data_IF_506314076068
#
_entry.id   IF_506314076068
#
_cell.length_a   1.000
_cell.length_b   1.000
_cell.length_c   1.000
_cell.angle_alpha   90.00
_cell.angle_beta   90.00
_cell.angle_gamma   90.00
#
_symmetry.space_group_name_H-M   'P 1'
#
loop_
_entity.id
_entity.type
_entity.pdbx_description
1 polymer ?
#
# COMPACT_ATOMS: atom_id res chain seq x y z
N UNK A 1 3.55 3.50 -14.22
CA UNK A 1 3.22 2.17 -13.29
C UNK A 1 3.81 0.86 -14.02
N UNK A 2 3.21 0.26 -15.17
CA UNK A 2 3.46 -0.84 -15.28
C UNK A 2 5.37 -1.92 -15.55
N UNK A 3 6.26 -0.60 -16.27
CA UNK A 3 7.12 -0.96 -16.51
C UNK A 3 8.07 -1.44 -14.87
N UNK A 4 7.64 -1.17 -13.79
CA UNK A 4 8.20 -0.81 -12.48
C UNK A 4 8.02 -2.35 -11.97
N UNK A 5 6.93 -2.48 -12.43
CA UNK A 5 6.30 -4.21 -11.69
C UNK A 5 7.53 -5.69 -12.65
N UNK A 6 8.08 -5.29 -13.73
CA UNK A 6 8.54 -6.02 -14.30
C UNK A 6 10.04 -6.14 -13.53
N UNK A 7 10.29 -5.27 -12.82
CA UNK A 7 11.46 -5.87 -11.65
C UNK A 7 10.66 -5.83 -10.42
N UNK A 8 9.82 -5.85 -9.59
CA UNK A 8 9.55 -6.33 -8.81
C UNK A 8 9.09 -7.65 -8.55
N UNK A 9 10.22 -7.96 -8.00
CA UNK A 9 10.48 -9.99 -7.17
C UNK A 9 10.28 -10.59 -8.18
N UNK A 10 10.58 -12.36 -8.32
CA UNK A 10 10.00 -12.91 -9.17
C UNK A 10 8.85 -13.49 -9.86
N UNK A 11 8.45 -14.60 -10.64
CA UNK A 11 7.80 -14.71 -11.23
C UNK A 11 6.09 -14.79 -10.66
N UNK A 12 7.28 -16.06 -9.36
CA UNK A 12 5.83 -17.34 -8.44
C UNK A 12 5.90 -15.96 -7.24
N UNK A 13 6.75 -14.98 -6.84
CA UNK A 13 5.91 -13.98 -6.06
C UNK A 13 5.21 -13.07 -6.54
N UNK A 14 5.31 -12.41 -7.69
CA UNK A 14 4.48 -11.96 -8.50
C UNK A 14 2.65 -12.62 -8.36
N UNK A 15 2.96 -13.72 -8.50
CA UNK A 15 1.41 -14.29 -9.25
C UNK A 15 0.72 -14.32 -7.94
N UNK A 16 1.43 -14.69 -6.42
CA UNK A 16 0.93 -14.23 -5.12
C UNK A 16 0.38 -13.04 -4.52
N UNK A 17 1.80 -12.46 -4.56
CA UNK A 17 1.48 -10.99 -4.24
C UNK A 17 1.03 -9.94 -4.07
N UNK A 18 -0.18 -9.44 -3.36
CA UNK A 18 -0.68 -8.33 -3.52
C UNK A 18 -0.25 -7.25 -3.73
N UNK A 19 -1.05 -6.05 -4.35
CA UNK A 19 -0.15 -4.46 -3.92
C UNK A 19 -1.11 -4.02 -2.90
N UNK A 20 -1.90 -4.53 -1.89
CA UNK A 20 -2.74 -4.13 -0.71
C UNK A 20 -1.41 -4.77 0.47
N UNK A 21 -0.99 -6.36 0.48
CA UNK A 21 -0.24 -6.25 1.24
C UNK A 21 0.99 -5.86 1.09
N UNK A 22 1.50 -5.17 -0.13
CA UNK A 22 2.70 -4.91 -0.52
C UNK A 22 2.61 -3.15 0.34
N UNK A 23 1.90 -2.56 0.05
CA UNK A 23 1.39 -1.34 0.82
C UNK A 23 1.62 -1.12 2.14
N UNK A 24 0.38 -1.72 2.81
CA UNK A 24 0.28 -2.23 4.39
C UNK A 24 1.13 -2.89 5.54
N UNK A 25 2.57 -3.53 4.30
CA UNK A 25 3.59 -3.66 4.68
C UNK A 25 4.49 -2.37 5.34
N UNK A 26 3.88 -1.18 4.35
CA UNK A 26 5.37 -0.17 4.66
C UNK A 26 6.54 -0.31 5.15
N UNK A 27 7.15 -1.08 4.24
CA UNK A 27 8.51 -1.29 3.92
C UNK A 27 9.56 -0.07 3.20
N UNK A 28 10.26 0.07 3.60
CA UNK A 28 11.08 1.45 3.21
C UNK A 28 11.54 1.45 1.89
N UNK A 29 11.94 -0.09 1.40
CA UNK A 29 12.30 -0.76 0.29
C UNK A 29 11.66 -1.28 -0.48
N UNK A 30 10.39 -0.97 -0.42
CA UNK A 30 9.11 -1.10 -1.04
C UNK A 30 9.37 -0.31 -2.61
N UNK A 31 9.08 -0.98 -3.97
CA UNK A 31 9.63 -0.63 -4.94
C UNK A 31 8.05 0.02 -5.21
N UNK A 32 7.07 -0.38 -4.76
CA UNK A 32 5.54 0.80 -5.26
C UNK A 32 5.47 1.61 -4.35
N UNK A 33 5.82 2.04 -2.94
CA UNK A 33 5.64 2.89 -1.91
C UNK A 33 6.10 4.35 -2.80
N UNK A 34 7.14 4.78 -3.13
CA UNK A 34 7.54 5.88 -3.58
C UNK A 34 6.93 6.17 -4.77
N UNK A 35 6.83 5.20 -6.09
CA UNK A 35 5.99 5.39 -7.28
C UNK A 35 3.96 5.96 -7.08
N UNK A 36 3.72 5.11 -5.94
CA UNK A 36 2.65 5.51 -5.42
C UNK A 36 2.47 6.76 -4.88
N UNK A 37 3.25 7.62 -4.09
CA UNK A 37 3.57 9.00 -3.55
C UNK A 37 3.59 9.53 -4.36
N UNK A 38 4.19 9.88 -5.43
CA UNK A 38 5.13 10.16 -6.53
C UNK A 38 3.55 10.52 -7.37
N UNK A 39 3.03 9.61 -7.73
CA UNK A 39 1.14 9.95 -8.79
C UNK A 39 0.05 10.38 -7.78
N UNK A 40 0.85 10.83 -6.40
CA UNK A 40 0.20 11.55 -5.56
C UNK A 40 -1.85 10.85 -5.78
N UNK A 41 -1.34 9.07 -5.34
CA UNK A 41 -2.21 8.16 -5.24
C UNK A 41 -3.26 8.03 -3.89
N UNK A 42 -4.44 8.02 -3.81
CA UNK A 42 -5.25 7.70 -2.84
C UNK A 42 -5.65 6.16 -2.54
N UNK A 43 -5.69 5.86 -1.16
CA UNK A 43 -5.34 4.29 -0.66
C UNK A 43 -6.94 4.27 -0.20
N UNK A 44 -7.91 3.63 -0.73
CA UNK A 44 -9.36 3.55 0.00
C UNK A 44 -8.54 2.84 1.16
N UNK A 45 -9.78 2.75 2.06
CA UNK A 45 -9.17 1.75 3.32
C UNK A 45 -10.79 1.86 3.48
N UNK A 46 -11.27 0.39 4.49
CA UNK A 46 -12.25 0.33 4.78
C UNK A 46 -12.64 -0.26 6.47
N UNK A 47 -13.37 0.58 7.01
CA UNK A 47 -13.88 -0.28 8.70
C UNK A 47 -13.89 -1.87 8.79
N UNK A 48 -13.49 -2.98 8.92
CA UNK A 48 -13.33 -4.01 8.97
C UNK A 48 -15.03 -4.49 10.30
N UNK A 49 -15.10 -3.31 10.71
CA UNK A 49 -16.89 -3.14 11.93
C UNK A 49 -17.70 -2.08 11.32
N UNK A 50 -17.26 -1.34 10.79
CA UNK A 50 -18.09 -0.12 10.53
C UNK A 50 -18.69 -0.31 9.11
N UNK A 51 -17.67 -1.14 8.08
CA UNK A 51 -18.07 -1.25 6.56
C UNK A 51 -17.43 0.36 6.65
N UNK A 52 -17.33 1.73 6.60
CA UNK A 52 -17.17 2.78 6.49
C UNK A 52 -15.96 3.17 5.39
N UNK A 53 -15.70 3.86 4.96
CA UNK A 53 -14.83 4.03 3.35
C UNK A 53 -14.06 5.20 4.27
N UNK A 54 -12.76 5.67 3.74
CA UNK A 54 -11.90 6.83 3.67
C UNK A 54 -10.92 6.56 2.59
N UNK A 55 -10.49 7.68 2.30
CA UNK A 55 -9.44 7.88 1.42
C UNK A 55 -8.52 8.83 2.02
N UNK A 56 -6.75 7.55 1.88
CA UNK A 56 -5.58 8.10 2.82
C UNK A 56 -4.94 8.44 1.82
N UNK A 57 -4.53 9.85 1.13
CA UNK A 57 -3.24 10.41 0.32
C UNK A 57 -2.10 9.25 0.56
N UNK A 58 -1.31 8.96 -0.17
CA UNK A 58 -0.04 8.01 0.07
C UNK A 58 1.19 8.74 0.67
N UNK A 59 0.68 10.10 0.59
CA UNK A 59 1.87 10.86 0.93
C UNK A 59 1.98 10.71 2.22
N UNK A 60 0.57 10.95 2.98
CA UNK A 60 0.38 10.56 4.38
C UNK A 60 0.10 9.02 4.95
N UNK A 61 0.27 8.15 3.97
CA UNK A 61 -0.01 6.78 4.39
C UNK A 61 1.11 6.05 5.35
N UNK A 62 2.80 6.51 4.84
CA UNK A 62 3.98 5.98 5.73
C UNK A 62 3.91 7.06 6.68
N UNK A 63 3.47 6.41 8.05
CA UNK A 63 4.07 6.99 9.29
C UNK A 63 5.92 6.96 9.58
N UNK A 64 6.03 6.22 9.13
CA UNK A 64 7.46 5.75 9.80
C UNK A 64 7.94 4.43 9.70
N UNK A 65 8.63 3.88 9.80
CA UNK A 65 9.66 2.31 9.85
C UNK A 65 8.30 1.38 9.75
N UNK A 66 7.66 0.59 8.92
CA UNK A 66 6.48 -0.47 9.16
C UNK A 66 5.21 0.26 10.49
N UNK A 67 5.08 1.35 9.77
CA UNK A 67 4.34 2.30 10.27
C UNK A 67 3.02 2.95 9.24
N UNK A 68 1.90 2.36 9.56
CA UNK A 68 1.15 2.79 8.19
C UNK A 68 -0.32 4.04 9.24
N UNK A 69 -0.71 5.16 8.59
CA UNK A 69 -2.02 5.50 9.15
C UNK A 69 -3.27 4.74 8.88
N UNK A 70 -3.69 3.27 8.99
CA UNK A 70 -4.65 2.44 9.14
C UNK A 70 -4.71 2.47 11.19
N UNK A 71 -6.20 2.45 11.22
CA UNK A 71 -6.64 2.01 12.33
C UNK A 71 -6.72 0.66 12.67
N UNK A 72 -6.59 -0.11 14.24
CA UNK A 72 -6.72 -1.08 14.12
C UNK A 72 -8.26 -1.94 13.61
N UNK A 73 -9.02 -1.47 13.24
CA UNK A 73 -10.24 -2.04 12.53
C UNK A 73 -10.39 -1.50 10.87
N UNK A 74 -9.33 -0.95 10.15
CA UNK A 74 -9.30 -0.29 9.30
C UNK A 74 -8.21 -1.51 7.92
N UNK A 75 -8.70 -2.19 7.27
CA UNK A 75 -8.05 -2.88 6.08
C UNK A 75 -7.88 -1.94 4.68
N UNK A 76 -7.32 -2.20 3.87
CA UNK A 76 -6.54 -1.75 2.91
C UNK A 76 -7.16 -2.97 1.32
#
# INVERSE_FOLDING_TARGET
MTAALRYFAGNQIRNVATLAGNIATASPISDMNPVLVACRSRLEVVSAVSGEKRFIPAEEFFLGYRKTALRNDEIL
#
